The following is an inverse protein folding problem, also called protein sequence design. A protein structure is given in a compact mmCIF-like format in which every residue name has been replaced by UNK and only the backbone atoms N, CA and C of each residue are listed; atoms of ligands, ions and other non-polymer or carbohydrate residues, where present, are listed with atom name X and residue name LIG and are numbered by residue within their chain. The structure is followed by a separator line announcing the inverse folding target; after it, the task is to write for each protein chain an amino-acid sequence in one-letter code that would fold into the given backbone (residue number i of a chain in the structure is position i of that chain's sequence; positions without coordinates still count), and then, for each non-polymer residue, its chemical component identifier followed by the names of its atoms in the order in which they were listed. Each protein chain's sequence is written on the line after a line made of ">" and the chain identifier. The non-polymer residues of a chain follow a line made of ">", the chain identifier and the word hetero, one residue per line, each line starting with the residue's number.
data_IF_885175167973
#
_entry.id   IF_885175167973
#
_cell.length_a   1.000
_cell.length_b   1.000
_cell.length_c   1.000
_cell.angle_alpha   90.00
_cell.angle_beta   90.00
_cell.angle_gamma   90.00
#
_symmetry.space_group_name_H-M   'P 1'
#
loop_
_entity.id
_entity.type
_entity.pdbx_description
1 polymer ?
#
# COMPACT_ATOMS: atom_id res chain seq x y z
N UNK A 1 37.64 31.24 2.78
CA UNK A 1 38.27 30.38 2.34
C UNK A 1 37.55 29.17 3.35
N UNK A 2 37.56 29.26 4.78
CA UNK A 2 37.36 28.06 5.76
C UNK A 2 36.01 27.97 5.75
N UNK A 3 34.98 29.04 5.88
CA UNK A 3 33.03 29.16 5.46
C UNK A 3 32.47 27.75 4.85
N UNK A 4 33.49 27.84 3.39
CA UNK A 4 33.12 26.77 2.48
C UNK A 4 32.94 25.08 2.67
N UNK A 5 34.14 25.03 3.62
CA UNK A 5 34.46 24.06 3.64
C UNK A 5 33.24 23.69 5.09
N UNK A 6 32.94 24.31 5.67
CA UNK A 6 31.77 24.18 6.85
C UNK A 6 30.74 23.51 6.55
N UNK A 7 30.01 24.18 5.00
CA UNK A 7 28.36 24.04 4.08
C UNK A 7 29.09 22.69 3.53
N UNK A 8 29.81 22.25 3.05
CA UNK A 8 30.12 20.86 2.10
C UNK A 8 30.14 19.91 2.74
N UNK A 9 30.26 19.75 4.35
CA UNK A 9 30.60 19.09 5.49
C UNK A 9 29.03 18.86 6.11
N UNK A 10 28.41 19.81 6.22
CA UNK A 10 26.97 19.73 6.69
C UNK A 10 25.71 19.14 5.59
N UNK A 11 25.71 19.74 4.01
CA UNK A 11 25.24 19.51 2.93
C UNK A 11 25.16 17.80 2.96
N UNK A 12 26.50 17.35 2.94
CA UNK A 12 26.14 15.66 3.03
C UNK A 12 25.99 14.67 4.55
N UNK A 13 25.63 15.19 5.36
CA UNK A 13 24.63 14.71 6.55
C UNK A 13 23.60 15.09 6.38
N UNK A 14 22.89 16.21 5.65
CA UNK A 14 21.65 16.51 5.70
C UNK A 14 20.48 15.07 5.22
N UNK A 15 20.79 14.35 4.54
CA UNK A 15 20.16 13.09 4.17
C UNK A 15 20.26 12.27 5.08
N UNK A 16 21.55 12.08 6.23
CA UNK A 16 21.19 11.27 7.06
C UNK A 16 20.60 11.96 8.32
N UNK A 17 20.63 12.75 8.56
CA UNK A 17 19.85 13.66 9.23
C UNK A 17 18.33 13.54 9.16
N UNK A 18 18.22 13.91 8.23
CA UNK A 18 16.40 13.36 7.50
C UNK A 18 16.18 12.96 7.53
N UNK A 19 17.03 11.38 7.59
CA UNK A 19 16.59 9.58 7.62
C UNK A 19 16.36 9.56 9.17
N UNK A 20 17.16 9.78 10.05
CA UNK A 20 16.97 9.93 11.22
C UNK A 20 16.07 10.56 11.73
N UNK A 21 15.65 11.61 11.61
CA UNK A 21 14.35 12.48 11.51
C UNK A 21 12.93 11.85 11.26
N UNK A 22 12.77 11.12 10.10
CA UNK A 22 11.93 9.74 9.38
C UNK A 22 11.64 8.81 10.46
N UNK A 23 12.69 8.21 10.85
CA UNK A 23 13.13 7.00 12.04
C UNK A 23 12.12 7.47 12.66
N UNK A 24 12.96 8.76 13.35
CA UNK A 24 12.17 9.00 14.81
C UNK A 24 11.01 9.57 14.80
N UNK A 25 10.41 10.07 14.19
CA UNK A 25 9.08 10.94 13.55
C UNK A 25 8.21 9.52 13.56
N UNK A 26 8.72 8.80 12.51
CA UNK A 26 7.16 7.15 12.08
C UNK A 26 7.67 6.50 13.49
N UNK A 27 8.79 6.25 14.25
CA UNK A 27 8.69 5.54 15.48
C UNK A 27 7.80 6.43 16.46
N UNK A 28 7.82 7.47 17.11
CA UNK A 28 6.80 7.86 17.78
C UNK A 28 5.75 7.74 16.97
N UNK A 29 5.10 8.30 16.07
CA UNK A 29 3.94 8.17 15.48
C UNK A 29 2.80 6.83 15.63
N UNK A 30 3.88 5.52 15.35
CA UNK A 30 3.54 4.25 15.16
C UNK A 30 3.48 3.58 17.25
N UNK A 31 3.70 5.17 17.88
CA UNK A 31 3.45 4.18 19.41
C UNK A 31 2.42 5.05 19.55
N UNK A 32 1.54 5.95 18.64
CA UNK A 32 0.20 6.92 19.23
C UNK A 32 -0.80 6.54 18.35
N UNK A 33 -0.50 5.56 16.99
CA UNK A 33 -1.37 5.43 16.30
C UNK A 33 -1.30 3.94 16.88
N UNK A 34 -2.69 3.57 17.20
CA UNK A 34 -3.42 2.51 17.32
C UNK A 34 -3.53 1.79 15.92
N UNK A 35 -2.95 0.02 16.45
CA UNK A 35 -3.45 -0.69 15.18
C UNK A 35 -4.67 -0.99 14.73
N UNK A 36 -5.12 -0.77 15.06
CA UNK A 36 -6.77 -0.54 15.12
C UNK A 36 -7.61 0.46 14.08
N UNK A 37 -6.70 1.82 14.02
CA UNK A 37 -7.21 2.72 13.42
C UNK A 37 -6.55 2.68 11.93
N UNK A 38 -5.86 1.89 11.68
CA UNK A 38 -5.68 1.58 10.17
C UNK A 38 -6.36 0.75 9.46
N UNK A 39 -7.12 1.08 8.74
CA UNK A 39 -8.25 0.80 7.34
C UNK A 39 -8.01 -0.63 7.25
N UNK A 40 -6.92 -1.10 7.58
CA UNK A 40 -6.35 -2.90 6.94
C UNK A 40 -6.23 -3.49 8.15
N UNK A 41 -6.53 -3.14 9.32
CA UNK A 41 -6.93 -3.95 10.48
C UNK A 41 -7.76 -5.01 10.28
N UNK A 42 -7.49 -6.31 10.93
CA UNK A 42 -8.34 -7.47 10.90
C UNK A 42 -8.03 -8.10 12.43
N UNK A 43 -9.03 -8.56 12.52
CA UNK A 43 -9.49 -9.65 13.93
C UNK A 43 -10.41 -10.75 13.68
N UNK A 44 -10.18 -11.77 13.92
CA UNK A 44 -11.14 -12.81 14.43
C UNK A 44 -12.57 -12.02 15.01
N UNK A 45 -13.80 -13.29 14.51
CA UNK A 45 -15.14 -12.65 15.33
C UNK A 45 -14.89 -12.24 16.88
N UNK A 46 -13.80 -12.98 17.48
CA UNK A 46 -13.59 -12.47 19.02
C UNK A 46 -12.92 -11.61 19.29
N UNK A 47 -12.48 -10.89 18.37
CA UNK A 47 -12.01 -9.85 18.38
C UNK A 47 -10.28 -10.04 18.68
N UNK A 48 -9.85 -11.28 18.47
CA UNK A 48 -8.59 -11.88 18.97
C UNK A 48 -7.81 -11.40 17.52
N UNK A 49 -6.12 -11.01 17.93
CA UNK A 49 -5.42 -10.62 16.52
C UNK A 49 -5.22 -11.83 15.91
N UNK A 50 -5.27 -12.09 14.55
CA UNK A 50 -4.71 -13.03 13.68
C UNK A 50 -3.12 -12.87 13.59
N UNK A 51 -3.12 -14.16 13.97
CA UNK A 51 -1.25 -14.40 13.81
C UNK A 51 -0.50 -14.17 12.61
N UNK A 52 0.66 -13.17 12.90
CA UNK A 52 1.23 -12.29 11.96
C UNK A 52 1.78 -13.21 10.81
N UNK A 53 2.02 -14.73 11.28
CA UNK A 53 2.39 -15.96 9.81
C UNK A 53 1.44 -16.04 9.29
N UNK A 54 -0.08 -16.44 10.01
CA UNK A 54 -1.04 -16.66 8.98
C UNK A 54 -1.33 -15.62 8.23
N UNK A 55 -1.61 -14.02 8.55
CA UNK A 55 -1.36 -12.56 7.49
C UNK A 55 -0.25 -12.96 6.15
N UNK A 56 1.11 -13.79 6.84
CA UNK A 56 1.70 -13.86 5.86
C UNK A 56 1.71 -14.56 4.89
N UNK A 57 1.47 -15.96 4.99
CA UNK A 57 0.62 -17.23 4.52
C UNK A 57 -0.59 -16.57 3.27
N UNK A 58 -1.10 -16.25 4.05
CA UNK A 58 -2.83 -15.33 3.27
C UNK A 58 -1.91 -14.42 2.35
N UNK A 59 -1.14 -13.60 2.28
CA UNK A 59 -0.75 -12.68 1.34
C UNK A 59 0.15 -13.24 0.76
N UNK A 60 0.84 -14.19 0.34
CA UNK A 60 1.78 -15.10 -0.16
C UNK A 60 0.53 -15.77 -1.10
N UNK A 61 -0.45 -16.65 -0.59
CA UNK A 61 -1.22 -17.29 -1.18
C UNK A 61 -2.11 -16.68 -2.07
N UNK A 62 -2.28 -15.20 -1.95
CA UNK A 62 -3.34 -14.50 -3.00
C UNK A 62 -2.21 -13.80 -3.58
N UNK A 63 -1.16 -13.45 -3.47
CA UNK A 63 0.07 -12.86 -4.51
C UNK A 63 0.39 -14.37 -5.50
N UNK A 64 0.94 -15.31 -5.15
CA UNK A 64 0.62 -16.38 -6.13
C UNK A 64 -0.23 -16.90 -7.31
N UNK A 65 -1.56 -16.91 -6.84
CA UNK A 65 -2.57 -16.40 -7.28
C UNK A 65 -3.05 -15.82 -8.27
N UNK A 66 -2.75 -14.30 -7.94
CA UNK A 66 -3.17 -13.16 -8.84
C UNK A 66 -2.81 -12.90 -9.81
N UNK A 67 -3.69 -13.18 -11.16
CA UNK A 67 -3.13 -12.37 -12.30
C UNK A 67 -3.40 -10.71 -12.50
N UNK A 68 -1.74 -10.61 -13.24
CA UNK A 68 -1.99 -9.40 -13.29
C UNK A 68 -1.90 -9.25 -14.90
N UNK A 69 -2.62 -8.16 -15.55
CA UNK A 69 -2.60 -7.89 -16.85
C UNK A 69 -3.30 -6.64 -17.14
N UNK A 70 -2.15 -6.04 -17.84
CA UNK A 70 -2.15 -4.65 -17.75
C UNK A 70 -2.90 -4.21 -19.45
N UNK A 71 -4.42 -3.36 -18.55
CA UNK A 71 -5.83 -2.94 -19.64
C UNK A 71 -5.17 -2.26 -20.60
N UNK A 72 -5.71 -2.63 -21.70
CA UNK A 72 -5.52 -1.25 -23.17
C UNK A 72 -7.00 -0.76 -23.39
N UNK A 73 -6.75 0.30 -24.17
CA UNK A 73 -8.10 1.09 -24.55
C UNK A 73 -8.92 -0.14 -24.97
N UNK A 74 -9.96 -0.26 -24.87
CA UNK A 74 -11.22 -0.81 -25.10
C UNK A 74 -11.39 -2.53 -24.47
N UNK A 75 -10.63 -2.72 -23.65
CA UNK A 75 -10.67 -3.71 -22.82
C UNK A 75 -11.99 -3.82 -22.01
N UNK A 76 -12.51 -5.13 -21.84
CA UNK A 76 -13.63 -4.95 -21.39
C UNK A 76 -13.03 -6.30 -19.92
N UNK A 77 -13.25 -5.52 -18.78
CA UNK A 77 -13.54 -7.19 -17.82
C UNK A 77 -14.44 -7.64 -17.18
N UNK A 78 -14.94 -8.70 -17.39
CA UNK A 78 -15.72 -9.27 -16.17
C UNK A 78 -15.25 -10.11 -15.28
N UNK A 79 -15.62 -9.68 -13.76
CA UNK A 79 -15.69 -10.63 -12.63
C UNK A 79 -16.84 -10.94 -12.19
N UNK A 80 -16.54 -12.37 -11.73
CA UNK A 80 -17.55 -12.84 -10.80
C UNK A 80 -17.38 -12.55 -9.51
N UNK A 81 -17.92 -11.59 -8.73
CA UNK A 81 -18.00 -11.02 -7.38
C UNK A 81 -17.96 -11.87 -6.34
N UNK A 82 -18.52 -13.26 -6.29
CA UNK A 82 -18.56 -14.01 -5.64
C UNK A 82 -17.05 -15.11 -5.18
N UNK A 83 -16.34 -15.02 -6.57
CA UNK A 83 -15.26 -15.95 -6.46
C UNK A 83 -14.25 -15.45 -6.93
N UNK A 84 -13.97 -13.68 -7.40
CA UNK A 84 -12.87 -13.39 -7.47
C UNK A 84 -12.51 -11.94 -6.50
N UNK A 85 -12.10 -11.90 -6.06
CA UNK A 85 -11.10 -11.01 -5.32
C UNK A 85 -10.52 -10.14 -6.40
N UNK A 86 -10.56 -8.94 -6.23
CA UNK A 86 -9.75 -7.47 -7.22
C UNK A 86 -9.46 -6.95 -6.62
N UNK A 87 -8.19 -6.30 -6.99
CA UNK A 87 -7.65 -4.80 -6.47
C UNK A 87 -6.91 -4.12 -7.39
N UNK A 88 -6.14 -3.24 -7.29
CA UNK A 88 -5.34 -2.35 -8.15
C UNK A 88 -3.76 -1.99 -7.65
N UNK A 89 -3.11 -2.43 -8.69
CA UNK A 89 -1.61 -1.81 -8.33
C UNK A 89 -1.47 -0.08 -8.30
N UNK A 90 -0.12 -0.05 -8.05
CA UNK A 90 0.27 1.99 -7.85
C UNK A 90 0.17 2.08 -9.50
N UNK A 91 -0.20 3.09 -9.64
CA UNK A 91 -0.40 3.59 -11.34
C UNK A 91 0.67 4.85 -10.50
N UNK A 92 1.61 4.66 -11.81
CA UNK A 92 2.88 5.66 -11.74
C UNK A 92 2.52 7.08 -13.01
N UNK A 93 1.91 6.44 -14.19
CA UNK A 93 1.47 7.31 -15.01
C UNK A 93 0.69 8.88 -14.56
N UNK A 94 0.19 9.52 -15.80
CA UNK A 94 -0.44 10.97 -15.73
C UNK A 94 -1.48 10.92 -14.85
N UNK A 95 -1.98 11.34 -13.77
CA UNK A 95 -3.16 11.81 -13.11
C UNK A 95 -4.13 12.14 -14.25
N UNK A 96 -5.26 10.80 -14.07
CA UNK A 96 -6.55 11.29 -15.07
C UNK A 96 -5.96 10.98 -16.54
N UNK A 97 -4.88 10.17 -16.50
CA UNK A 97 -4.57 9.90 -18.11
C UNK A 97 -5.31 8.63 -18.08
N UNK A 98 -5.41 7.85 -17.00
CA UNK A 98 -6.62 6.40 -17.41
C UNK A 98 -8.02 6.58 -16.69
N UNK A 99 -8.90 6.25 -17.44
CA UNK A 99 -10.40 6.40 -16.92
C UNK A 99 -11.09 5.00 -17.04
N UNK A 100 -11.71 4.54 -15.90
CA UNK A 100 -11.89 3.09 -15.79
C UNK A 100 -13.57 3.46 -15.43
N UNK A 101 -14.31 2.27 -16.27
CA UNK A 101 -16.06 2.56 -15.59
C UNK A 101 -15.96 1.27 -15.34
N UNK A 102 -16.62 1.64 -14.27
CA UNK A 102 -16.77 0.28 -13.36
C UNK A 102 -19.13 0.28 -12.95
N UNK A 103 -19.34 -0.84 -13.12
CA UNK A 103 -20.72 -1.82 -12.93
C UNK A 103 -20.66 -2.63 -12.55
N UNK A 104 -21.74 -2.50 -11.37
CA UNK A 104 -22.26 -4.27 -10.62
C UNK A 104 -23.83 -4.06 -10.95
N UNK A 105 -23.93 -5.17 -10.65
CA UNK A 105 -25.65 -5.70 -10.62
C UNK A 105 -25.72 -6.59 -9.53
N UNK A 106 -26.45 -6.53 -8.59
CA UNK A 106 -26.85 -7.27 -7.18
C UNK A 106 -27.63 -8.12 -7.87
N UNK A 107 -28.53 -8.51 -9.09
CA UNK A 107 -29.27 -9.12 -9.34
C UNK A 107 -28.86 -10.45 -9.91
N UNK A 108 -28.30 -11.43 -9.19
CA UNK A 108 -28.40 -13.00 -9.37
C UNK A 108 -29.76 -13.62 -9.09
N UNK A 109 -29.74 -14.00 -10.29
CA UNK A 109 -31.32 -14.99 -10.30
C UNK A 109 -31.03 -16.29 -9.15
#
# INVERSE_FOLDING_TARGET
>A
ERTAALWGGIQGLWPMALGLWYRALFGFLSMIWNENDFGSAVSFDDDSLIPEEDLRAFKRAVWKNTMQAPYQLHDIVLVDNMKVGHGREMYTGEKGSRMIMTAWSDNYP
#
